data_IF_897573369010
#
_entry.id   IF_897573369010
#
_cell.length_a   1.000
_cell.length_b   1.000
_cell.length_c   1.000
_cell.angle_alpha   90.00
_cell.angle_beta   90.00
_cell.angle_gamma   90.00
#
_symmetry.space_group_name_H-M   'P 1'
#
loop_
_entity.id
_entity.type
_entity.pdbx_description
1 polymer ?
#
# COMPACT_ATOMS: atom_id res chain seq x y z
N UNK A 1 2.46 -6.54 -13.70
CA UNK A 1 1.99 -6.72 -12.46
C UNK A 1 1.10 -5.73 -11.98
N UNK A 2 -0.03 -6.22 -11.82
CA UNK A 2 -1.05 -5.00 -11.29
C UNK A 2 -0.62 -4.20 -9.97
N UNK A 3 0.26 -4.46 -9.31
CA UNK A 3 0.77 -3.81 -8.30
C UNK A 3 1.85 -2.96 -8.55
N UNK A 4 2.38 -2.96 -10.33
CA UNK A 4 3.27 -1.97 -10.44
C UNK A 4 2.42 -0.51 -10.99
N UNK A 5 0.92 -1.29 -11.78
CA UNK A 5 -0.10 -0.56 -12.27
C UNK A 5 -0.50 0.77 -11.31
N UNK A 6 -0.82 0.11 -10.50
CA UNK A 6 -1.82 1.14 -9.36
C UNK A 6 -0.06 1.62 -8.43
N UNK A 7 1.02 1.30 -8.24
CA UNK A 7 1.91 2.51 -7.85
C UNK A 7 2.71 3.51 -8.58
N UNK A 8 2.44 3.35 -10.12
CA UNK A 8 2.54 4.17 -10.96
C UNK A 8 0.89 5.74 -10.68
N UNK A 9 -0.21 4.63 -10.73
CA UNK A 9 -1.32 5.96 -10.77
C UNK A 9 -1.28 6.69 -9.64
N UNK A 10 -0.93 5.91 -8.80
CA UNK A 10 -0.66 6.15 -6.87
C UNK A 10 0.59 7.85 -6.90
N UNK A 11 1.79 7.26 -7.16
CA UNK A 11 2.62 8.17 -7.61
C UNK A 11 2.58 9.14 -8.78
N UNK A 12 1.75 9.03 -9.55
CA UNK A 12 2.03 10.28 -10.29
C UNK A 12 1.77 11.92 -10.21
N UNK A 13 2.90 12.12 -11.25
CA UNK A 13 3.25 13.60 -10.58
C UNK A 13 2.38 14.33 -10.77
N UNK A 14 1.70 14.95 -12.09
CA UNK A 14 0.90 15.36 -11.87
C UNK A 14 -0.87 14.91 -11.29
N UNK A 15 -1.20 15.84 -10.06
CA UNK A 15 -2.55 15.48 -9.51
C UNK A 15 -3.71 15.36 -10.23
N UNK A 16 -3.72 15.72 -11.68
CA UNK A 16 -4.92 15.69 -12.15
C UNK A 16 -4.97 14.35 -12.74
N UNK A 17 -3.56 13.46 -12.94
CA UNK A 17 -3.97 12.14 -13.58
C UNK A 17 -3.54 11.33 -12.62
N UNK A 18 -2.88 11.64 -10.87
CA UNK A 18 -3.28 11.42 -10.18
C UNK A 18 -4.09 10.14 -9.72
N UNK A 19 -4.17 8.94 -9.63
CA UNK A 19 -5.18 7.95 -8.70
C UNK A 19 -5.70 9.04 -7.61
N UNK A 20 -6.81 9.51 -7.20
CA UNK A 20 -7.39 10.23 -6.25
C UNK A 20 -8.46 9.92 -5.70
N UNK A 21 -9.29 8.79 -6.18
CA UNK A 21 -10.74 8.59 -5.12
C UNK A 21 -10.36 7.19 -4.94
N UNK A 22 -11.17 6.31 -3.30
CA UNK A 22 -11.08 4.99 -2.94
C UNK A 22 -12.30 4.35 -4.65
N UNK A 23 -12.88 5.38 -4.69
CA UNK A 23 -13.80 4.14 -5.94
C UNK A 23 -13.02 3.79 -7.18
N UNK A 24 -11.79 4.87 -7.45
CA UNK A 24 -11.04 4.38 -8.81
C UNK A 24 -10.05 3.66 -7.87
N UNK A 25 -9.67 3.25 -7.08
CA UNK A 25 -8.53 2.20 -6.54
C UNK A 25 -9.12 1.18 -6.58
N UNK A 26 -10.49 0.74 -6.52
CA UNK A 26 -11.66 -0.49 -5.84
C UNK A 26 -11.77 -0.70 -7.40
N UNK A 27 -11.32 0.11 -8.20
CA UNK A 27 -11.71 -0.86 -10.18
C UNK A 27 -10.86 -1.33 -10.60
N UNK A 28 -9.41 -0.82 -9.70
CA UNK A 28 -8.21 -1.51 -10.49
C UNK A 28 -8.21 -2.79 -10.43
N UNK A 29 -7.53 -3.73 -11.23
CA UNK A 29 -7.01 -5.32 -11.27
C UNK A 29 -5.92 -5.50 -10.31
N UNK A 30 -5.76 -4.84 -9.32
CA UNK A 30 -5.39 -5.17 -7.95
C UNK A 30 -6.45 -5.57 -7.12
N UNK A 31 -7.40 -4.68 -6.93
CA UNK A 31 -8.79 -5.01 -5.99
C UNK A 31 -9.86 -5.89 -6.16
N UNK A 32 -9.58 -6.82 -7.53
CA UNK A 32 -10.51 -7.20 -8.33
C UNK A 32 -11.26 -8.65 -7.37
N UNK A 33 -10.44 -9.10 -6.43
CA UNK A 33 -10.75 -10.04 -5.78
C UNK A 33 -11.03 -9.79 -3.90
N UNK A 34 -11.27 -8.57 -4.26
CA UNK A 34 -11.60 -7.93 -2.82
C UNK A 34 -12.53 -7.83 -2.80
N UNK A 35 -13.34 -7.93 -1.67
CA UNK A 35 -14.87 -7.14 -1.33
C UNK A 35 -14.77 -6.54 -0.14
N UNK A 36 -14.89 -5.06 -0.26
CA UNK A 36 -14.51 -3.89 0.45
C UNK A 36 -15.72 -3.98 1.07
N UNK A 37 -16.95 -4.28 1.26
CA UNK A 37 -17.79 -4.04 2.35
C UNK A 37 -17.94 -5.20 3.32
N UNK A 38 -16.67 -6.58 2.69
CA UNK A 38 -16.16 -7.66 3.66
C UNK A 38 -15.41 -6.81 4.69
N UNK A 39 -13.96 -5.99 4.27
CA UNK A 39 -13.34 -5.31 5.17
C UNK A 39 -14.05 -4.62 5.99
N UNK A 40 -15.12 -3.58 5.59
CA UNK A 40 -15.50 -2.45 6.54
C UNK A 40 -16.36 -3.07 7.24
N UNK A 41 -16.82 -4.25 7.64
CA UNK A 41 -17.53 -5.36 7.90
C UNK A 41 -16.83 -6.20 8.95
N UNK A 42 -14.86 -6.26 8.94
CA UNK A 42 -14.25 -6.89 9.61
C UNK A 42 -14.14 -8.60 9.99
N UNK A 43 -14.85 -8.67 8.61
CA UNK A 43 -14.84 -10.62 8.58
C UNK A 43 -14.14 -11.20 8.79
N UNK A 44 -12.68 -10.51 8.05
CA UNK A 44 -11.86 -11.74 7.65
C UNK A 44 -10.54 -10.87 8.87
N UNK A 45 -10.33 -11.51 10.04
CA UNK A 45 -9.09 -11.19 11.02
C UNK A 45 -7.68 -10.93 9.99
N UNK A 46 -7.02 -10.08 10.77
CA UNK A 46 -5.45 -9.63 9.78
C UNK A 46 -4.74 -11.03 9.97
N UNK A 47 -5.00 -11.87 10.92
CA UNK A 47 -3.82 -12.79 11.67
C UNK A 47 -3.98 -14.04 10.77
N UNK A 48 -5.88 -14.06 10.35
CA UNK A 48 -5.93 -15.80 9.57
C UNK A 48 -5.45 -15.09 8.34
N UNK A 49 -5.48 -13.62 7.50
CA UNK A 49 -5.35 -13.74 6.55
C UNK A 49 -3.50 -13.61 6.31
N UNK A 50 -2.26 -13.41 7.46
CA UNK A 50 -1.16 -13.69 7.71
C UNK A 50 -0.52 -14.90 7.28
N UNK A 51 -1.53 -16.02 8.53
CA UNK A 51 -1.27 -17.39 8.21
C UNK A 51 -1.55 -18.18 6.50
N UNK A 52 -2.86 -18.10 6.27
CA UNK A 52 -2.82 -18.19 4.92
C UNK A 52 -1.91 -17.75 3.35
N UNK A 53 -1.45 -16.76 3.81
CA UNK A 53 -0.46 -16.24 2.73
C UNK A 53 0.93 -16.50 3.17
N UNK A 54 1.37 -16.33 4.20
CA UNK A 54 2.93 -16.73 5.28
C UNK A 54 2.56 -17.41 6.40
N UNK A 55 2.63 -19.25 5.88
CA UNK A 55 2.30 -19.88 6.76
C UNK A 55 3.50 -20.31 7.88
N UNK A 56 4.47 -20.00 7.24
CA UNK A 56 5.69 -20.64 8.07
C UNK A 56 6.30 -19.05 8.65
N UNK A 57 5.50 -18.03 9.05
CA UNK A 57 5.96 -17.03 8.96
C UNK A 57 6.36 -15.94 7.59
N UNK A 58 6.58 -14.35 8.46
CA UNK A 58 7.46 -14.07 7.14
C UNK A 58 8.91 -14.30 6.32
N UNK A 59 9.22 -14.59 5.75
CA UNK A 59 10.92 -14.70 5.76
C UNK A 59 11.77 -14.14 6.06
N UNK A 60 12.58 -14.37 7.15
CA UNK A 60 13.44 -13.43 7.85
C UNK A 60 14.50 -12.95 6.52
N UNK A 61 14.18 -11.60 5.72
CA UNK A 61 14.88 -10.94 5.35
C UNK A 61 15.22 -9.76 6.07
N UNK A 62 15.69 -9.54 7.09
CA UNK A 62 16.33 -8.64 8.10
C UNK A 62 15.22 -7.74 8.25
N UNK A 63 15.61 -7.71 9.84
CA UNK A 63 14.34 -6.55 10.22
C UNK A 63 14.93 -5.32 10.01
N UNK A 64 13.61 -4.47 9.73
CA UNK A 64 14.09 -3.24 9.62
C UNK A 64 14.82 -2.63 10.34
N UNK A 65 16.20 -2.19 9.84
CA UNK A 65 16.76 -1.59 11.19
C UNK A 65 15.39 0.31 11.29
N UNK A 66 15.42 0.21 12.36
CA UNK A 66 14.89 1.58 13.26
C UNK A 66 15.34 2.69 12.09
N UNK A 67 16.14 3.11 11.49
CA UNK A 67 16.85 4.15 10.83
C UNK A 67 16.15 4.02 9.30
N UNK A 68 15.41 3.15 8.82
CA UNK A 68 14.75 3.16 7.93
C UNK A 68 13.33 3.85 7.86
N UNK A 69 12.73 3.96 8.93
CA UNK A 69 11.75 5.11 9.37
C UNK A 69 11.35 6.54 9.84
N UNK A 70 12.72 6.83 9.99
CA UNK A 70 13.12 8.13 10.86
C UNK A 70 13.90 9.10 9.57
N UNK A 71 14.06 8.27 8.08
CA UNK A 71 14.26 9.09 7.07
C UNK A 71 12.78 9.42 5.91
N UNK A 72 12.02 9.15 6.85
CA UNK A 72 10.38 9.12 5.97
C UNK A 72 10.16 10.81 6.54
N UNK A 73 10.10 11.38 7.62
CA UNK A 73 10.13 12.60 8.15
C UNK A 73 10.58 13.54 7.50
N UNK A 74 12.06 13.25 6.45
CA UNK A 74 12.89 14.12 6.25
C UNK A 74 12.58 14.59 4.89
N UNK A 75 11.15 15.63 5.06
CA UNK A 75 11.12 16.10 3.81
C UNK A 75 11.96 17.42 3.78
N UNK A 76 12.99 17.71 3.03
CA UNK A 76 13.48 18.97 2.83
C UNK A 76 12.47 20.05 2.31
N UNK A 77 12.37 20.98 3.10
CA UNK A 77 12.14 22.21 2.92
C UNK A 77 13.07 22.48 2.10
N UNK A 78 12.75 23.05 0.71
CA UNK A 78 13.61 24.06 -0.39
C UNK A 78 13.09 25.26 0.31
N UNK A 79 13.97 25.78 0.99
CA UNK A 79 14.10 27.19 1.27
C UNK A 79 14.68 27.95 -0.43
N UNK A 80 13.66 28.51 -0.97
CA UNK A 80 13.59 29.39 -2.00
C UNK A 80 14.75 30.55 -1.72
N UNK A 81 15.84 30.58 -1.82
CA UNK A 81 16.44 31.81 -2.44
C UNK A 81 15.85 32.82 -3.22
#
# INVERSE_FOLDING_TARGET
>A
MASKDILQRLLELDPTRRLRSFRALETTAFFKDFNVKDILEKKVKPNDLLKLYFPNGPHNTESPSEENFENFDRFDVCDGS
#
